data_IF_032494751271
#
_entry.id   IF_032494751271
#
_cell.length_a   1.000
_cell.length_b   1.000
_cell.length_c   1.000
_cell.angle_alpha   90.00
_cell.angle_beta   90.00
_cell.angle_gamma   90.00
#
_symmetry.space_group_name_H-M   'P 1'
#
loop_
_entity.id
_entity.type
_entity.pdbx_description
1 polymer ?
#
# COMPACT_ATOMS: atom_id res chain seq x y z
N UNK A 1 14.90 6.04 13.54
CA UNK A 1 13.91 4.86 14.40
C UNK A 1 12.92 4.31 13.44
N UNK A 2 12.22 3.47 12.48
CA UNK A 2 10.96 3.32 11.73
C UNK A 2 9.89 2.82 12.57
N UNK A 3 8.65 3.38 12.91
CA UNK A 3 7.65 2.30 13.07
C UNK A 3 6.96 1.96 12.22
N UNK A 4 6.49 -0.01 12.58
CA UNK A 4 5.85 -0.53 11.53
C UNK A 4 4.60 -0.35 11.02
N UNK A 5 3.80 0.78 11.39
CA UNK A 5 2.15 1.17 10.87
C UNK A 5 2.48 2.95 11.04
N UNK A 6 1.85 3.53 10.15
CA UNK A 6 1.99 4.41 9.98
C UNK A 6 0.53 5.11 11.32
N UNK A 7 0.44 6.33 11.79
CA UNK A 7 -0.34 6.82 12.41
C UNK A 7 -2.02 6.48 11.62
N UNK A 8 -3.00 6.75 12.48
CA UNK A 8 -4.73 6.49 11.50
C UNK A 8 -4.90 7.73 11.29
N UNK A 9 -5.01 7.95 10.16
CA UNK A 9 -5.91 8.95 9.11
C UNK A 9 -7.12 9.04 9.74
N UNK A 10 -7.45 9.61 10.44
CA UNK A 10 -8.47 9.93 11.16
C UNK A 10 -9.23 8.78 11.84
N UNK A 11 -10.40 8.30 11.78
CA UNK A 11 -10.73 6.96 11.69
C UNK A 11 -9.78 6.11 10.60
N UNK A 12 -9.30 6.08 10.16
CA UNK A 12 -8.86 5.14 8.99
C UNK A 12 -7.59 4.48 9.35
N UNK A 13 -7.65 3.02 9.28
CA UNK A 13 -6.41 2.53 9.23
C UNK A 13 -5.30 2.52 8.29
N UNK A 14 -3.99 3.00 8.48
CA UNK A 14 -3.34 2.53 7.45
C UNK A 14 -2.55 0.99 7.64
N UNK A 15 -2.73 0.68 7.34
CA UNK A 15 -2.22 -1.21 7.06
C UNK A 15 -0.64 -1.35 6.40
N UNK A 16 0.27 -1.81 7.69
CA UNK A 16 1.47 -2.22 6.69
C UNK A 16 1.27 -3.04 5.36
N UNK A 17 1.89 -2.58 4.41
CA UNK A 17 3.26 -1.87 4.45
C UNK A 17 2.95 -0.23 3.83
N UNK A 18 1.60 0.02 3.55
CA UNK A 18 1.32 0.94 3.03
C UNK A 18 2.06 2.30 3.99
N UNK A 19 2.56 3.44 3.26
CA UNK A 19 3.18 4.53 4.30
C UNK A 19 2.25 6.00 3.86
N UNK A 20 2.18 6.56 4.76
CA UNK A 20 1.86 7.91 4.57
C UNK A 20 3.31 9.03 4.79
N UNK A 21 3.96 8.55 5.34
CA UNK A 21 5.10 9.54 5.91
C UNK A 21 6.66 8.59 6.18
N UNK A 22 7.67 9.48 5.69
CA UNK A 22 9.22 8.82 5.69
C UNK A 22 9.19 8.18 7.26
N UNK A 23 9.47 6.83 7.59
CA UNK A 23 9.78 6.46 8.89
C UNK A 23 8.46 5.62 9.92
N UNK A 24 7.68 5.16 9.23
CA UNK A 24 6.79 4.47 8.96
C UNK A 24 6.26 3.29 7.81
N UNK A 25 5.76 2.20 7.95
CA UNK A 25 5.63 1.51 6.74
C UNK A 25 6.55 1.28 6.09
N UNK A 26 6.25 1.00 4.92
CA UNK A 26 7.48 0.69 3.87
C UNK A 26 7.57 1.50 2.83
N UNK A 27 8.88 2.03 2.77
CA UNK A 27 9.42 3.17 1.88
C UNK A 27 9.13 2.59 0.38
N UNK A 28 8.82 1.45 0.05
CA UNK A 28 8.35 1.39 -1.48
C UNK A 28 7.02 1.30 -1.59
N UNK A 29 6.17 1.88 -0.51
CA UNK A 29 4.45 2.07 -0.35
C UNK A 29 4.48 3.02 0.01
N UNK A 30 5.24 4.24 -0.10
CA UNK A 30 5.01 5.67 0.49
C UNK A 30 4.60 6.15 -0.78
N UNK A 31 3.15 6.12 -0.93
CA UNK A 31 2.47 7.17 -1.84
C UNK A 31 0.76 7.30 -1.50
N UNK A 32 1.00 7.60 -0.29
CA UNK A 32 -0.58 7.99 0.71
C UNK A 32 -0.63 9.60 1.15
N UNK A 33 -1.04 9.59 1.45
CA UNK A 33 -0.81 11.29 2.18
C UNK A 33 -2.48 11.16 2.82
N UNK A 34 -2.10 11.90 4.41
CA UNK A 34 -3.19 11.84 5.07
C UNK A 34 -3.93 13.08 4.92
N UNK A 35 -5.24 13.36 4.77
CA UNK A 35 -5.56 14.87 5.89
C UNK A 35 -6.14 14.74 6.81
N UNK A 36 -5.25 15.40 7.53
CA UNK A 36 -5.45 15.22 9.03
C UNK A 36 -7.03 16.01 9.56
N UNK A 37 -7.63 17.06 8.62
CA UNK A 37 -8.63 17.55 9.46
C UNK A 37 -9.91 16.90 9.08
N UNK A 38 -10.29 16.45 7.72
CA UNK A 38 -11.16 15.37 7.26
C UNK A 38 -11.08 13.98 7.21
N UNK A 39 -9.63 13.47 7.99
CA UNK A 39 -9.27 11.89 7.70
C UNK A 39 -9.55 11.34 6.46
N UNK A 40 -9.58 11.67 5.29
CA UNK A 40 -9.48 11.78 3.80
C UNK A 40 -7.99 10.76 3.58
N UNK A 41 -7.69 9.68 3.29
CA UNK A 41 -6.59 9.04 2.80
C UNK A 41 -6.94 9.47 1.25
N UNK A 42 -5.31 9.79 0.63
CA UNK A 42 -4.96 10.59 -0.57
C UNK A 42 -4.10 9.36 -1.11
N UNK A 43 -3.92 8.77 -2.27
CA UNK A 43 -3.23 8.02 -3.17
C UNK A 43 -2.78 9.01 -4.35
N UNK A 44 -1.52 8.89 -3.82
CA UNK A 44 -0.45 10.36 -4.98
C UNK A 44 0.00 8.76 -6.13
N UNK A 45 -0.68 8.99 -7.42
CA UNK A 45 -0.28 8.51 -8.76
C UNK A 45 0.83 9.13 -9.42
N UNK A 46 1.99 9.15 -10.33
CA UNK A 46 2.43 9.64 -11.25
C UNK A 46 2.16 11.06 -11.23
N UNK A 47 1.00 11.22 -11.72
CA UNK A 47 0.64 12.36 -12.69
C UNK A 47 -0.62 13.47 -11.65
N UNK A 48 -1.36 12.58 -10.99
CA UNK A 48 -2.50 12.73 -9.96
C UNK A 48 -2.66 12.43 -8.87
N UNK A 49 -3.70 12.77 -7.86
CA UNK A 49 -3.94 12.39 -6.56
C UNK A 49 -5.62 11.88 -6.81
N UNK A 50 -5.29 10.89 -6.11
CA UNK A 50 -6.79 10.30 -5.79
C UNK A 50 -7.81 9.68 -4.56
N UNK A 51 -8.63 10.29 -4.50
CA UNK A 51 -9.34 9.69 -3.01
C UNK A 51 -9.32 8.50 -2.59
N UNK A 52 -9.04 7.70 -1.80
CA UNK A 52 -9.35 6.09 -1.30
C UNK A 52 -10.57 6.23 -0.94
N UNK A 53 -11.21 5.21 -1.02
CA UNK A 53 -12.72 5.11 -0.36
C UNK A 53 -12.82 4.35 0.49
N UNK A 54 -12.12 3.08 0.66
CA UNK A 54 -11.83 2.10 1.34
C UNK A 54 -10.53 1.01 1.18
N UNK A 55 -10.20 0.52 1.88
CA UNK A 55 -8.84 0.00 1.91
C UNK A 55 -9.03 -1.74 2.55
N UNK A 56 -8.94 -2.39 2.01
CA UNK A 56 -8.94 -3.96 3.08
C UNK A 56 -7.61 -4.49 2.64
N UNK A 57 -6.90 -5.21 4.00
CA UNK A 57 -5.96 -5.06 3.93
C UNK A 57 -5.72 -7.00 3.92
N UNK A 58 -6.58 -7.59 4.12
CA UNK A 58 -6.74 -8.92 3.69
C UNK A 58 -6.62 -9.47 2.84
N UNK A 59 -6.93 -8.50 1.77
CA UNK A 59 -6.86 -8.84 0.16
C UNK A 59 -5.88 -8.13 -0.29
N UNK A 60 -5.85 -7.51 0.21
CA UNK A 60 -4.26 -6.38 -0.16
C UNK A 60 -4.84 -5.14 -1.07
N UNK A 61 -5.94 -4.34 -1.27
CA UNK A 61 -6.66 -4.18 -2.31
C UNK A 61 -7.48 -2.97 -1.34
N UNK A 62 -7.09 -1.90 -2.18
CA UNK A 62 -8.02 -0.35 -1.88
C UNK A 62 -8.72 -0.65 -2.98
N UNK A 63 -9.75 0.45 -3.18
CA UNK A 63 -10.49 1.78 -4.20
C UNK A 63 -10.36 2.86 -4.03
N UNK A 64 -9.99 3.32 -5.26
CA UNK A 64 -9.94 5.36 -5.37
C UNK A 64 -11.29 5.61 -6.21
N UNK A 65 -11.26 6.94 -6.20
CA UNK A 65 -12.23 7.38 -6.59
C UNK A 65 -11.47 8.61 -7.71
N UNK A 66 -11.99 8.17 -9.37
CA UNK A 66 -11.76 9.07 -10.07
C UNK A 66 -13.09 10.03 -10.15
N UNK A 67 -12.91 11.24 -10.28
CA UNK A 67 -14.09 12.02 -10.45
C UNK A 67 -14.64 12.39 -11.33
N UNK A 68 -15.84 12.36 -11.88
CA UNK A 68 -15.74 12.88 -13.19
C UNK A 68 -15.67 12.58 -14.61
N UNK A 69 -15.62 11.32 -14.57
CA UNK A 69 -15.67 10.06 -15.17
C UNK A 69 -16.20 9.19 -15.05
N UNK A 70 -17.25 8.41 -16.06
CA UNK A 70 -18.38 7.69 -15.11
C UNK A 70 -17.31 6.76 -16.75
N UNK A 71 -17.11 5.78 -16.04
CA UNK A 71 -16.20 4.74 -16.70
C UNK A 71 -16.66 2.95 -16.77
N UNK A 72 -17.37 2.57 -17.76
CA UNK A 72 -18.27 1.43 -17.66
C UNK A 72 -16.77 0.48 -18.08
N UNK A 73 -16.93 -0.33 -16.85
CA UNK A 73 -16.07 -1.53 -16.38
C UNK A 73 -16.03 -2.77 -17.63
N UNK A 74 -16.92 -2.83 -17.73
CA UNK A 74 -16.83 -4.05 -18.67
C UNK A 74 -16.59 -4.11 -19.39
N UNK A 75 -15.87 -3.22 -20.42
CA UNK A 75 -15.40 -3.28 -21.61
C UNK A 75 -13.66 -3.07 -21.66
N UNK A 76 -12.91 -4.04 -22.14
CA UNK A 76 -11.45 -3.62 -22.54
C UNK A 76 -11.01 -1.99 -22.42
N UNK A 77 -11.69 -1.60 -23.84
CA UNK A 77 -11.65 -0.29 -24.13
C UNK A 77 -11.15 1.01 -23.14
N UNK A 78 -12.42 0.57 -21.77
CA UNK A 78 -12.54 1.46 -20.86
C UNK A 78 -11.86 1.53 -19.87
N UNK A 79 -10.87 0.38 -19.61
CA UNK A 79 -9.91 -0.24 -18.43
C UNK A 79 -8.91 0.50 -19.54
N UNK A 80 -8.46 0.92 -20.67
CA UNK A 80 -7.29 1.40 -21.26
C UNK A 80 -7.84 2.89 -21.15
N UNK A 81 -8.67 3.62 -20.93
CA UNK A 81 -8.88 5.00 -20.28
C UNK A 81 -8.21 5.37 -19.08
N UNK A 82 -8.11 3.88 -17.97
CA UNK A 82 -7.79 4.08 -17.14
C UNK A 82 -5.91 4.25 -16.85
N UNK A 83 -5.88 3.97 -18.20
CA UNK A 83 -3.67 3.65 -18.55
C UNK A 83 -3.24 5.43 -18.14
N UNK A 84 -4.02 6.50 -17.87
CA UNK A 84 -3.64 7.85 -17.50
C UNK A 84 -3.79 7.57 -15.91
N UNK A 85 -3.79 6.87 -15.32
CA UNK A 85 -3.67 6.39 -13.95
C UNK A 85 -2.05 5.52 -13.82
N UNK A 86 -1.56 5.84 -14.11
CA UNK A 86 -0.18 5.33 -14.73
C UNK A 86 0.34 4.88 -13.05
N UNK A 87 0.19 3.30 -13.21
CA UNK A 87 0.60 3.12 -11.65
C UNK A 87 1.87 2.13 -11.76
N UNK A 88 3.08 2.48 -10.75
CA UNK A 88 3.65 1.55 -10.70
C UNK A 88 4.03 0.02 -9.45
N UNK A 89 4.83 -0.54 -10.10
CA UNK A 89 5.50 -1.67 -8.72
C UNK A 89 5.72 -0.88 -7.42
N UNK A 90 5.10 -1.18 -6.48
CA UNK A 90 4.06 -2.31 -6.22
C UNK A 90 2.72 -2.52 -6.20
N UNK A 91 1.96 -1.36 -7.17
CA UNK A 91 0.61 -1.18 -6.84
C UNK A 91 0.10 -1.42 -8.50
N UNK A 92 -1.08 -1.86 -8.53
CA UNK A 92 -1.55 -3.28 -10.06
C UNK A 92 -2.73 -2.78 -10.16
N UNK A 93 -3.50 -2.85 -11.18
CA UNK A 93 -4.69 -1.98 -11.51
C UNK A 93 -5.41 -3.71 -11.18
N UNK A 94 -6.32 -4.01 -10.88
CA UNK A 94 -7.10 -5.58 -10.65
C UNK A 94 -7.89 -5.86 -11.95
N UNK A 95 -9.04 -4.58 -12.35
CA UNK A 95 -9.22 -4.92 -13.54
C UNK A 95 -10.92 -4.42 -13.23
N UNK A 96 -10.93 -4.31 -12.07
CA UNK A 96 -12.48 -4.35 -11.26
C UNK A 96 -12.71 -3.09 -10.94
N UNK A 97 -13.79 -1.97 -11.76
CA UNK A 97 -14.04 -0.80 -11.40
C UNK A 97 -15.84 -0.75 -10.94
N UNK A 98 -16.08 0.43 -10.02
CA UNK A 98 -17.38 0.66 -10.30
C UNK A 98 -17.97 2.10 -10.67
N UNK A 99 -19.19 2.44 -11.63
CA UNK A 99 -19.31 3.70 -12.01
C UNK A 99 -20.39 3.85 -10.20
N UNK A 100 -20.28 5.34 -9.95
CA UNK A 100 -21.16 5.86 -9.08
C UNK A 100 -21.79 6.88 -9.75
N UNK A 101 -23.27 5.99 -9.67
CA UNK A 101 -24.18 7.10 -10.65
C UNK A 101 -24.86 7.84 -9.81
N UNK A 102 -24.29 7.88 -8.68
CA UNK A 102 -25.28 8.92 -7.42
C UNK A 102 -24.21 10.49 -7.10
N UNK A 103 -22.87 10.13 -6.91
CA UNK A 103 -22.01 11.10 -6.84
C UNK A 103 -20.96 11.06 -8.30
N UNK A 104 -21.38 10.80 -8.80
CA UNK A 104 -20.62 10.51 -10.08
C UNK A 104 -19.17 10.35 -10.17
N UNK A 105 -18.56 9.88 -11.23
CA UNK A 105 -16.95 9.26 -11.02
C UNK A 105 -17.34 8.00 -11.35
N UNK A 106 -15.89 7.32 -11.18
CA UNK A 106 -15.75 5.99 -10.76
C UNK A 106 -14.53 5.33 -9.82
N UNK A 107 -15.12 4.39 -9.32
CA UNK A 107 -14.27 3.58 -8.00
C UNK A 107 -13.51 2.58 -8.78
N UNK A 108 -11.83 2.55 -8.41
CA UNK A 108 -11.32 1.56 -9.21
C UNK A 108 -10.66 0.69 -8.47
N UNK A 109 -10.61 -0.26 -8.38
CA UNK A 109 -9.73 -1.39 -7.51
C UNK A 109 -8.08 -1.47 -7.94
N UNK A 110 -7.56 -1.50 -6.90
CA UNK A 110 -6.26 -1.40 -6.68
C UNK A 110 -5.30 -2.15 -5.96
N UNK A 111 -4.49 -3.16 -6.32
CA UNK A 111 -4.00 -4.13 -5.20
C UNK A 111 -2.74 -3.99 -4.82
N UNK A 112 -1.77 -4.25 -3.98
CA UNK A 112 -0.50 -3.53 -3.47
C UNK A 112 0.17 -5.70 -3.59
N UNK A 113 1.55 -5.81 -3.80
CA UNK A 113 1.72 -6.78 -3.71
C UNK A 113 2.45 -7.09 -2.39
N UNK A 114 2.81 -8.05 -1.57
CA UNK A 114 3.41 -8.52 -0.78
C UNK A 114 4.45 -7.99 -0.27
N UNK A 115 4.67 -7.55 0.52
CA UNK A 115 6.02 -6.83 0.57
C UNK A 115 7.37 -7.69 0.86
N UNK A 116 8.35 -7.31 0.79
CA UNK A 116 9.40 -8.32 1.11
C UNK A 116 9.71 -7.74 2.81
N UNK A 117 11.04 -8.74 3.35
CA UNK A 117 11.38 -8.09 4.52
C UNK A 117 11.65 -7.06 4.81
N UNK A 118 10.83 -6.08 5.89
CA UNK A 118 11.23 -5.25 6.45
C UNK A 118 12.65 -4.28 6.32
N UNK A 119 12.67 -2.84 6.14
CA UNK A 119 13.93 -2.18 6.30
C UNK A 119 14.48 -2.24 7.58
N UNK A 120 15.93 -2.03 8.02
CA UNK A 120 16.00 -1.60 9.17
C UNK A 120 17.68 -0.99 9.09
N UNK A 121 17.90 -0.11 10.05
CA UNK A 121 18.96 0.54 10.50
C UNK A 121 19.32 0.01 11.71
N UNK A 122 18.63 -0.30 12.90
CA UNK A 122 19.27 -0.49 13.81
C UNK A 122 18.40 -2.13 14.45
N UNK A 123 18.96 -2.92 15.57
CA UNK A 123 18.54 -4.06 15.65
C UNK A 123 16.61 -3.85 16.35
N UNK A 124 17.13 -2.90 16.79
CA UNK A 124 15.75 -2.41 17.82
C UNK A 124 14.65 -2.34 16.46
N UNK A 125 14.79 -1.77 15.58
CA UNK A 125 14.06 -2.12 13.95
C UNK A 125 13.06 -2.85 13.77
N UNK A 126 13.65 -4.15 14.74
CA UNK A 126 13.01 -5.25 13.94
C UNK A 126 12.43 -6.06 15.33
N UNK A 127 11.83 -4.94 16.14
CA UNK A 127 11.27 -5.40 17.28
C UNK A 127 9.88 -5.71 17.02
N UNK A 128 9.17 -5.48 16.02
CA UNK A 128 7.89 -5.72 15.31
C UNK A 128 7.87 -6.65 14.84
N UNK A 129 8.83 -7.57 14.54
CA UNK A 129 9.20 -8.66 13.45
C UNK A 129 9.56 -9.77 14.03
N UNK A 130 9.13 -10.52 15.10
CA UNK A 130 9.71 -11.59 15.82
C UNK A 130 10.25 -12.67 15.10
N UNK A 131 11.11 -13.37 15.73
CA UNK A 131 12.15 -13.86 15.01
C UNK A 131 12.81 -13.54 13.35
N UNK A 132 13.16 -12.25 13.90
CA UNK A 132 14.02 -12.04 12.83
C UNK A 132 14.91 -11.09 13.67
N UNK A 133 16.55 -10.87 13.06
CA UNK A 133 17.17 -9.89 13.15
C UNK A 133 17.38 -8.98 11.91
N UNK A 134 18.31 -7.33 12.32
CA UNK A 134 18.67 -6.73 11.22
C UNK A 134 20.13 -6.85 10.87
N UNK A 135 20.10 -7.00 9.27
CA UNK A 135 21.52 -7.55 8.73
C UNK A 135 21.59 -7.06 7.20
N UNK A 136 22.58 -7.33 6.80
CA UNK A 136 23.03 -6.83 5.47
C UNK A 136 22.14 -7.78 4.59
N UNK A 137 21.80 -7.70 3.61
CA UNK A 137 21.48 -8.31 2.14
C UNK A 137 22.50 -8.17 1.52
N UNK A 138 23.19 -9.20 0.43
CA UNK A 138 23.92 -8.96 -0.46
C UNK A 138 24.11 -7.71 -1.42
N UNK A 139 22.81 -6.97 -1.42
CA UNK A 139 23.43 -5.68 -1.98
C UNK A 139 23.32 -4.41 -1.05
N UNK A 140 23.98 -4.93 0.25
CA UNK A 140 24.35 -4.09 1.12
C UNK A 140 22.89 -3.45 1.43
N UNK A 141 21.78 -3.43 1.43
CA UNK A 141 20.45 -2.99 2.26
C UNK A 141 20.74 -3.77 3.65
N UNK A 142 19.92 -2.79 4.77
CA UNK A 142 19.80 -3.93 6.03
C UNK A 142 18.52 -4.19 5.90
N UNK A 143 17.76 -5.27 6.00
CA UNK A 143 16.67 -5.67 6.51
C UNK A 143 16.66 -6.52 7.79
N UNK A 144 15.18 -6.49 8.10
CA UNK A 144 15.02 -7.35 9.24
C UNK A 144 14.49 -9.07 8.50
N UNK A 145 15.70 -9.93 8.12
CA UNK A 145 15.48 -11.28 7.82
C UNK A 145 15.53 -11.90 8.89
N UNK A 146 14.30 -13.06 8.54
CA UNK A 146 14.21 -13.85 9.51
C UNK A 146 15.38 -14.77 10.19
N UNK A 147 15.21 -15.49 10.96
CA UNK A 147 16.63 -16.05 12.17
C UNK A 147 16.58 -17.41 11.50
N UNK A 148 17.31 -18.34 11.97
CA UNK A 148 17.38 -19.58 11.36
C UNK A 148 16.01 -20.10 11.40
N UNK A 149 15.39 -21.00 10.62
CA UNK A 149 14.30 -21.89 10.66
C UNK A 149 13.17 -21.40 10.27
N UNK A 150 13.43 -20.45 10.58
CA UNK A 150 11.88 -19.29 9.80
C UNK A 150 12.12 -18.85 8.15
N UNK A 151 10.92 -18.25 7.79
CA UNK A 151 10.71 -17.90 6.59
C UNK A 151 9.78 -16.68 6.30
N UNK A 152 10.38 -15.42 5.97
CA UNK A 152 9.36 -14.72 5.54
C UNK A 152 8.21 -14.64 4.93
N UNK A 153 6.93 -14.46 5.74
CA UNK A 153 5.38 -14.49 4.91
C UNK A 153 5.28 -13.34 4.66
N UNK A 154 4.76 -12.64 3.51
CA UNK A 154 4.14 -11.04 3.10
C UNK A 154 2.98 -11.19 3.32
N UNK A 155 2.31 -12.60 2.69
CA UNK A 155 0.69 -12.47 3.68
C UNK A 155 0.46 -11.63 4.65
N UNK A 156 1.26 -12.63 5.85
CA UNK A 156 0.65 -12.54 7.17
C UNK A 156 1.67 -11.76 7.87
N UNK A 157 2.78 -11.14 6.99
CA UNK A 157 3.71 -10.04 7.46
C UNK A 157 4.62 -10.62 9.14
N UNK A 158 5.18 -11.43 8.74
CA UNK A 158 5.81 -12.10 9.80
C UNK A 158 6.63 -13.57 9.22
N UNK A 159 7.34 -13.38 10.08
CA UNK A 159 8.39 -14.71 10.12
C UNK A 159 7.90 -16.32 10.81
N UNK A 160 7.58 -17.34 9.96
CA UNK A 160 7.07 -18.45 9.81
C UNK A 160 8.45 -19.52 9.86
N UNK A 161 7.49 -20.93 10.64
CA UNK A 161 8.49 -22.09 10.43
C UNK A 161 7.68 -22.39 9.29
#
# INVERSE_FOLDING_TARGET
STSRDCVTCGTNIIPYPLSTAPGCGDSNYLSFNCNMSTGQVIFKGSNSSYNITSINPDTRRFLIKIKDVVVNCTTVNQISRLSELKLSSPFHLTGKCNADTVTGGTEVEIRWDPPLEPTCSLSADCKDWPNSSCSKSGEGKKQCFCNHDFKWNGFNLNCTQ
#
